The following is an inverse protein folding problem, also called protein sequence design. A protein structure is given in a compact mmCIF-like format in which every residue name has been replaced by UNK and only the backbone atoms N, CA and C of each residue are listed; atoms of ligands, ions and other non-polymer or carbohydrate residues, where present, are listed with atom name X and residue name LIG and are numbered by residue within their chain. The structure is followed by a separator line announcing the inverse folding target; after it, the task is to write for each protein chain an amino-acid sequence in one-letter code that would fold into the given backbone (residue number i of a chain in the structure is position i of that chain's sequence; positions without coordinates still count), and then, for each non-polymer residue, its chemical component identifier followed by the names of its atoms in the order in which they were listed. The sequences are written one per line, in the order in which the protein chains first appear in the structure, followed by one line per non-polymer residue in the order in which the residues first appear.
data_IF_059460787368
#
_entry.id   IF_059460787368
#
_cell.length_a   1.000
_cell.length_b   1.000
_cell.length_c   1.000
_cell.angle_alpha   90.00
_cell.angle_beta   90.00
_cell.angle_gamma   90.00
#
_symmetry.space_group_name_H-M   'P 1'
#
loop_
_entity.id
_entity.type
_entity.pdbx_description
1 polymer ?
#
# COMPACT_ATOMS: atom_id res chain seq x y z
N UNK A 1 -9.33 -10.58 3.94
CA UNK A 1 -9.32 -9.63 5.15
C UNK A 1 -8.42 -8.17 4.86
N UNK A 2 -6.94 -8.64 5.02
CA UNK A 2 -6.24 -7.55 4.76
C UNK A 2 -6.06 -6.66 3.13
N UNK A 3 -6.61 -7.52 2.11
CA UNK A 3 -6.34 -6.77 1.16
C UNK A 3 -7.36 -5.63 0.90
N UNK A 4 -8.38 -5.88 1.54
CA UNK A 4 -9.03 -4.65 1.49
C UNK A 4 -9.03 -3.19 2.06
N UNK A 5 -8.60 -3.25 3.35
CA UNK A 5 -8.20 -2.57 3.78
C UNK A 5 -7.29 -1.64 3.25
N UNK A 6 -6.08 -2.56 3.20
CA UNK A 6 -4.91 -2.11 2.24
C UNK A 6 -5.83 -1.20 0.94
N UNK A 7 -6.63 -1.52 0.26
CA UNK A 7 -7.61 -1.24 -1.32
C UNK A 7 -8.02 0.07 -0.35
N UNK A 8 -8.78 0.14 0.42
CA UNK A 8 -9.63 1.54 0.89
C UNK A 8 -8.77 2.91 1.62
N UNK A 9 -7.38 1.73 2.05
CA UNK A 9 -6.46 3.04 2.62
C UNK A 9 -6.04 3.36 1.25
N UNK A 10 -5.45 2.97 -0.12
CA UNK A 10 -4.98 3.15 -0.86
C UNK A 10 -5.55 4.16 -2.05
N UNK A 11 -7.16 4.10 -1.76
CA UNK A 11 -7.94 5.12 -2.36
C UNK A 11 -8.54 6.01 -1.64
N UNK A 12 -8.18 6.52 -0.20
CA UNK A 12 -7.93 7.48 0.71
C UNK A 12 -7.13 7.59 1.77
N UNK A 13 -5.88 7.68 1.98
CA UNK A 13 -4.88 6.91 2.12
C UNK A 13 -5.05 7.99 3.62
N UNK A 14 -5.44 8.03 4.70
CA UNK A 14 -5.08 8.95 5.88
C UNK A 14 -3.78 8.79 6.72
N UNK A 15 -2.87 9.94 6.19
CA UNK A 15 -2.03 9.95 6.76
C UNK A 15 -1.21 10.48 8.24
N UNK A 16 -2.55 10.75 8.83
CA UNK A 16 -2.01 11.10 9.94
C UNK A 16 -1.90 10.55 11.32
N UNK A 17 -2.00 9.48 11.29
CA UNK A 17 -1.02 8.58 12.04
C UNK A 17 0.10 7.57 11.88
N UNK A 18 0.28 7.91 10.73
CA UNK A 18 1.68 7.53 9.85
C UNK A 18 3.04 8.35 10.62
N UNK A 19 3.56 7.72 11.36
CA UNK A 19 4.69 8.00 11.83
C UNK A 19 5.72 8.83 10.56
N UNK A 20 6.15 10.22 10.89
CA UNK A 20 7.25 10.73 9.92
C UNK A 20 8.42 10.20 9.25
N UNK A 21 8.93 9.60 10.10
CA UNK A 21 10.02 8.62 9.22
C UNK A 21 9.27 7.59 8.30
N UNK A 22 8.01 7.06 8.22
CA UNK A 22 7.96 5.69 7.73
C UNK A 22 7.12 6.69 6.52
N UNK A 23 6.64 8.21 6.52
CA UNK A 23 5.53 8.49 5.73
C UNK A 23 5.84 8.64 4.46
N UNK A 24 7.22 9.20 4.02
CA UNK A 24 7.62 8.81 2.47
C UNK A 24 7.91 7.46 1.99
N UNK A 25 7.86 6.29 3.16
CA UNK A 25 7.97 5.25 2.47
C UNK A 25 6.87 4.80 2.29
N UNK A 26 5.77 4.82 2.88
CA UNK A 26 3.86 4.53 3.30
C UNK A 26 3.73 5.08 1.48
N UNK A 27 3.89 6.56 1.47
CA UNK A 27 3.71 7.58 0.35
C UNK A 27 4.02 6.70 -1.09
N UNK A 28 5.20 6.26 -1.33
CA UNK A 28 5.90 5.42 -2.45
C UNK A 28 5.30 3.84 -2.14
N UNK A 29 5.02 3.02 -1.41
CA UNK A 29 4.11 1.86 -1.85
C UNK A 29 2.84 2.11 -2.10
N UNK A 30 1.86 3.19 -1.54
CA UNK A 30 0.82 3.81 -1.98
C UNK A 30 0.67 3.53 -3.03
N UNK A 31 1.46 4.37 -3.89
CA UNK A 31 1.51 5.17 -5.73
C UNK A 31 2.55 3.89 -6.35
N UNK A 32 2.99 2.93 -5.62
CA UNK A 32 3.33 1.85 -6.37
C UNK A 32 2.05 0.49 -6.59
N UNK A 33 1.29 0.50 -5.54
CA UNK A 33 0.46 0.04 -5.60
C UNK A 33 -0.37 -0.02 -6.23
N UNK A 34 -0.86 1.28 -6.31
CA UNK A 34 -2.02 2.22 -6.83
C UNK A 34 -1.48 2.08 -8.60
N UNK A 35 -0.66 2.16 -9.16
CA UNK A 35 -0.13 2.28 -10.87
C UNK A 35 -0.02 0.41 -10.67
N UNK A 36 -0.06 -0.28 -10.00
CA UNK A 36 0.03 -1.65 -10.45
C UNK A 36 -1.57 -2.06 -10.30
N UNK A 37 -2.18 -1.61 -9.29
CA UNK A 37 -3.73 -1.97 -9.86
C UNK A 37 -4.69 -1.47 -10.91
N UNK A 38 -4.08 -0.33 -11.24
CA UNK A 38 -4.59 0.12 -12.45
C UNK A 38 -3.85 -1.06 -14.03
N UNK A 39 -3.15 -1.59 -13.55
CA UNK A 39 -2.78 -3.21 -14.43
C UNK A 39 -3.69 -3.71 -13.75
N UNK A 40 -4.04 -5.16 -14.97
CA UNK A 40 -4.81 -6.42 -14.92
C UNK A 40 -4.65 -6.94 -14.13
N UNK A 41 -5.19 -7.64 -13.20
CA UNK A 41 -4.66 -8.37 -12.34
C UNK A 41 -4.19 -9.69 -12.50
N UNK A 42 -4.09 -10.29 -13.62
CA UNK A 42 -3.24 -11.37 -14.29
C UNK A 42 -1.80 -10.50 -14.39
N UNK A 43 -1.41 -9.77 -14.13
CA UNK A 43 -0.10 -8.99 -14.22
C UNK A 43 0.36 -8.58 -12.88
N UNK A 44 -0.45 -8.85 -11.65
CA UNK A 44 -0.03 -8.50 -10.30
C UNK A 44 1.36 -9.75 -10.40
N UNK A 45 2.05 -9.16 -10.30
CA UNK A 45 3.29 -9.49 -9.38
C UNK A 45 3.72 -10.15 -8.61
N UNK A 46 4.80 -10.62 -7.76
CA UNK A 46 4.68 -11.54 -7.07
C UNK A 46 4.86 -9.97 -5.66
N UNK A 47 5.66 -9.09 -6.43
CA UNK A 47 6.36 -7.64 -5.74
C UNK A 47 5.29 -6.97 -5.68
N UNK A 48 3.98 -7.08 -5.95
CA UNK A 48 2.62 -6.10 -5.53
C UNK A 48 2.38 -6.40 -4.31
N UNK A 49 2.19 -7.80 -4.06
CA UNK A 49 1.88 -8.66 -2.58
C UNK A 49 3.29 -7.87 -1.83
N UNK A 50 4.10 -8.36 -2.36
CA UNK A 50 5.24 -7.61 -1.24
C UNK A 50 5.15 -6.56 -0.83
N UNK A 51 4.77 -5.34 -2.03
CA UNK A 51 4.42 -4.10 -1.36
C UNK A 51 3.19 -3.98 -0.56
N UNK A 52 2.00 -4.76 -0.25
CA UNK A 52 0.73 -5.02 0.32
C UNK A 52 1.41 -4.74 2.00
N UNK A 53 2.16 -6.18 1.79
CA UNK A 53 2.51 -6.63 3.25
C UNK A 53 3.49 -5.79 3.79
N UNK A 54 4.44 -5.05 2.98
CA UNK A 54 5.20 -4.01 3.35
C UNK A 54 4.37 -2.87 4.04
N UNK A 55 3.72 -2.54 3.49
CA UNK A 55 2.80 -1.05 3.82
C UNK A 55 1.85 -1.63 5.30
N UNK A 56 1.35 -3.14 4.78
CA UNK A 56 0.71 -3.54 6.67
C UNK A 56 1.64 -3.35 7.46
N UNK A 57 2.60 -3.22 7.18
CA UNK A 57 3.89 -3.16 8.62
C UNK A 57 3.94 -1.70 8.82
N UNK A 58 3.97 -0.84 7.87
CA UNK A 58 4.57 0.27 8.03
C UNK A 58 3.00 0.95 8.63
N UNK A 59 1.80 0.31 8.70
CA UNK A 59 0.64 1.35 9.09
C UNK A 59 -0.08 0.34 10.49
N UNK A 60 0.87 -1.10 10.32
CA UNK A 60 0.32 -1.67 11.71
C UNK A 60 1.40 -2.03 12.66
N UNK A 61 2.44 -0.98 12.69
CA UNK A 61 4.41 -0.87 13.46
C UNK A 61 3.45 -0.10 14.55
#
# INVERSE_FOLDING_TARGET
MPLLIIEEFVANPDWSWVPPHQLDRAQELTSLILAQNERSQQQQDEEYYRWILELIRVLGG
#
